data_IF_299232668491
#
_entry.id   IF_299232668491
#
_cell.length_a   1.000
_cell.length_b   1.000
_cell.length_c   1.000
_cell.angle_alpha   90.00
_cell.angle_beta   90.00
_cell.angle_gamma   90.00
#
_symmetry.space_group_name_H-M   'P 1'
#
loop_
_entity.id
_entity.type
_entity.pdbx_description
1 polymer ?
#
# COMPACT_ATOMS: atom_id res chain seq x y z
N UNK A 1 31.68 -31.44 25.85
CA UNK A 1 30.92 -30.40 25.85
C UNK A 1 31.13 -29.00 25.48
N UNK A 2 32.11 -28.84 25.30
CA UNK A 2 32.36 -27.07 24.61
C UNK A 2 31.70 -27.26 23.03
N UNK A 3 32.37 -28.54 22.13
CA UNK A 3 31.97 -28.24 20.79
C UNK A 3 30.29 -28.77 20.55
N UNK A 4 29.97 -29.56 21.50
CA UNK A 4 28.31 -29.73 21.21
C UNK A 4 27.47 -27.94 21.33
N UNK A 5 27.98 -27.27 22.57
CA UNK A 5 27.94 -25.47 22.34
C UNK A 5 28.25 -24.94 21.12
N UNK A 6 29.19 -25.02 20.92
CA UNK A 6 29.62 -24.12 19.60
C UNK A 6 28.43 -24.60 18.44
N UNK A 7 27.76 -25.91 18.29
CA UNK A 7 27.59 -26.90 17.17
C UNK A 7 25.70 -26.22 17.65
N UNK A 8 25.58 -25.77 18.70
CA UNK A 8 24.15 -25.33 19.30
C UNK A 8 23.61 -23.91 18.77
N UNK A 9 24.84 -23.40 18.97
CA UNK A 9 25.14 -21.83 18.41
C UNK A 9 24.78 -21.61 17.53
N UNK A 10 25.49 -22.68 16.36
CA UNK A 10 26.02 -22.66 15.00
C UNK A 10 24.13 -22.84 14.31
N UNK A 11 23.62 -23.09 15.00
CA UNK A 11 22.19 -23.57 14.38
C UNK A 11 21.03 -23.08 14.75
N UNK A 12 21.55 -21.45 16.07
CA UNK A 12 20.45 -20.66 16.15
C UNK A 12 20.57 -19.28 14.71
N UNK A 13 22.18 -19.61 14.50
CA UNK A 13 21.64 -18.44 12.86
C UNK A 13 21.60 -18.83 11.69
N UNK A 14 20.43 -19.55 12.01
CA UNK A 14 19.73 -19.98 10.34
C UNK A 14 18.21 -19.69 10.60
N UNK A 15 18.57 -17.96 10.27
CA UNK A 15 17.40 -17.12 10.26
C UNK A 15 16.18 -17.59 8.74
N UNK A 16 14.89 -18.02 9.13
CA UNK A 16 14.57 -18.23 8.10
C UNK A 16 13.74 -17.43 7.39
N UNK A 17 13.50 -16.50 6.17
CA UNK A 17 12.93 -15.21 5.40
C UNK A 17 11.27 -15.52 5.79
N UNK A 18 10.48 -14.56 6.51
CA UNK A 18 9.26 -15.00 6.82
C UNK A 18 9.24 -13.88 5.86
N UNK A 19 7.88 -14.21 4.86
CA UNK A 19 7.43 -13.47 3.93
C UNK A 19 6.29 -13.26 4.25
N UNK A 20 6.13 -12.33 5.08
CA UNK A 20 4.90 -11.37 5.48
C UNK A 20 4.77 -10.88 4.47
N UNK A 21 3.14 -10.46 4.16
CA UNK A 21 2.52 -9.72 2.70
C UNK A 21 2.23 -8.35 3.49
N UNK A 22 2.70 -7.42 3.36
CA UNK A 22 2.39 -6.12 3.83
C UNK A 22 0.97 -5.52 3.85
N UNK A 23 -0.11 -5.94 4.79
CA UNK A 23 -1.11 -5.53 5.28
C UNK A 23 -1.36 -4.17 5.86
N UNK A 24 -2.14 -3.34 5.98
CA UNK A 24 -2.93 -2.08 6.44
C UNK A 24 -4.34 -2.23 6.67
N UNK A 25 -4.69 -2.02 7.60
CA UNK A 25 -6.06 -2.02 8.27
C UNK A 25 -6.45 -0.51 8.07
N UNK A 26 -7.59 -0.14 7.01
CA UNK A 26 -8.02 0.77 6.58
C UNK A 26 -9.56 0.43 6.95
N UNK A 27 -10.55 1.19 7.46
CA UNK A 27 -11.59 1.21 7.53
C UNK A 27 -12.53 0.12 8.92
N UNK A 28 -11.54 -0.53 9.47
CA UNK A 28 -11.69 -2.07 9.64
C UNK A 28 -11.45 -3.32 9.07
N UNK A 29 -11.44 -3.32 8.22
CA UNK A 29 -10.71 -4.26 7.04
C UNK A 29 -9.18 -4.20 6.64
N UNK A 30 -8.81 -5.77 7.01
CA UNK A 30 -7.63 -5.52 6.71
C UNK A 30 -7.40 -5.94 5.40
N UNK A 31 -6.54 -5.40 4.32
CA UNK A 31 -5.93 -5.03 3.08
C UNK A 31 -4.34 -5.90 3.20
N UNK A 32 -4.32 -6.73 2.49
CA UNK A 32 -2.88 -7.20 2.22
C UNK A 32 -2.76 -7.23 0.52
N UNK A 33 -1.37 -7.08 0.72
CA UNK A 33 -0.93 -6.92 -0.90
C UNK A 33 0.00 -8.22 -0.62
N UNK A 34 -0.26 -9.48 -1.63
CA UNK A 34 -0.03 -10.74 -1.86
C UNK A 34 1.26 -10.41 -3.10
N UNK A 35 1.00 -10.03 -3.62
CA UNK A 35 1.44 -9.35 -5.20
C UNK A 35 1.58 -8.01 -5.72
N UNK A 36 2.61 -7.31 -5.90
CA UNK A 36 2.47 -5.76 -6.66
C UNK A 36 3.76 -5.92 -7.51
N UNK A 37 3.16 -5.51 -8.85
CA UNK A 37 4.16 -5.07 -9.66
C UNK A 37 3.71 -4.11 -10.68
N UNK A 38 4.86 -2.70 -10.64
CA UNK A 38 4.63 -1.49 -11.34
C UNK A 38 4.61 -1.56 -12.52
N UNK A 39 4.21 -0.96 -13.53
CA UNK A 39 4.17 -1.10 -14.99
C UNK A 39 5.46 -0.31 -15.41
N UNK A 40 6.61 -1.33 -16.30
CA UNK A 40 7.66 -0.13 -17.21
C UNK A 40 7.42 1.13 -17.78
N UNK A 41 5.75 0.81 -18.80
CA UNK A 41 5.60 1.87 -19.61
C UNK A 41 5.01 3.09 -18.45
N UNK A 42 3.88 3.11 -17.47
CA UNK A 42 3.08 3.54 -17.14
C UNK A 42 3.31 3.21 -15.77
N UNK A 43 4.69 4.18 -14.57
CA UNK A 43 4.94 4.49 -13.80
C UNK A 43 4.05 4.54 -12.45
N UNK A 44 2.62 5.09 -12.82
CA UNK A 44 1.52 5.37 -12.05
C UNK A 44 0.56 3.46 -12.02
N UNK A 45 0.75 2.87 -12.92
CA UNK A 45 -0.02 1.90 -13.13
C UNK A 45 0.69 0.51 -12.52
N UNK A 46 0.05 0.00 -11.44
CA UNK A 46 -0.25 -1.12 -10.66
C UNK A 46 -0.72 -2.52 -11.34
N UNK A 47 0.15 -3.96 -11.63
CA UNK A 47 -0.59 -4.79 -11.24
C UNK A 47 -0.47 -5.27 -10.27
N UNK A 48 -1.55 -5.73 -9.18
CA UNK A 48 -2.02 -5.96 -7.90
C UNK A 48 -2.82 -7.48 -7.89
N UNK A 49 -2.02 -8.23 -6.68
CA UNK A 49 -3.28 -9.48 -5.78
C UNK A 49 -3.27 -8.98 -4.58
N UNK A 50 -4.38 -8.78 -4.32
CA UNK A 50 -5.07 -8.14 -2.54
C UNK A 50 -5.83 -9.16 -2.29
N UNK A 51 -5.72 -9.38 -0.74
CA UNK A 51 -6.57 -10.53 0.13
C UNK A 51 -7.46 -9.15 1.17
N UNK A 52 -8.15 -8.90 0.90
CA UNK A 52 -9.28 -8.38 1.79
C UNK A 52 -9.97 -9.01 2.89
N UNK A 53 -10.14 -8.52 4.56
CA UNK A 53 -10.42 -9.78 5.32
C UNK A 53 -10.43 -11.17 5.38
N UNK A 54 -9.00 -11.63 4.20
CA UNK A 54 -8.83 -12.94 4.18
C UNK A 54 -9.77 -13.44 2.47
N UNK A 55 -10.28 -12.48 1.70
CA UNK A 55 -10.61 -13.07 0.60
C UNK A 55 -9.52 -12.94 -0.68
N UNK A 56 -9.26 -13.37 -1.16
CA UNK A 56 -8.17 -13.21 -2.12
C UNK A 56 -9.37 -12.52 -3.02
N UNK A 57 -8.67 -11.53 -3.70
CA UNK A 57 -9.01 -10.86 -4.51
C UNK A 57 -8.39 -11.45 -6.14
N UNK A 58 -8.87 -11.37 -7.84
CA UNK A 58 -8.26 -12.04 -8.64
C UNK A 58 -7.36 -10.49 -8.84
N UNK A 59 -6.21 -10.79 -9.70
CA UNK A 59 -5.14 -10.48 -10.41
C UNK A 59 -6.06 -8.56 -11.12
N UNK A 60 -6.18 -7.44 -10.69
CA UNK A 60 -6.67 -6.02 -11.00
C UNK A 60 -5.21 -5.04 -11.65
N UNK A 61 -5.45 -4.55 -12.70
CA UNK A 61 -4.52 -3.72 -12.87
C UNK A 61 -5.56 -2.34 -12.02
N UNK A 62 -4.44 -1.40 -11.22
CA UNK A 62 -4.71 -0.02 -11.09
C UNK A 62 -3.89 1.02 -11.56
N UNK A 63 -4.68 2.11 -12.11
CA UNK A 63 -4.56 3.26 -12.22
C UNK A 63 -3.96 4.30 -11.18
N UNK A 64 -3.39 4.82 -10.47
CA UNK A 64 -3.07 5.87 -9.81
C UNK A 64 -3.24 7.14 -9.88
N UNK A 65 -3.10 7.30 -11.26
CA UNK A 65 -3.00 9.12 -11.34
C UNK A 65 -4.74 9.04 -12.12
N UNK A 66 -5.52 7.83 -12.82
CA UNK A 66 -7.22 8.59 -12.64
C UNK A 66 -8.11 7.43 -11.50
N UNK A 67 -7.20 7.23 -11.03
CA UNK A 67 -7.93 6.29 -9.44
C UNK A 67 -9.32 5.68 -10.34
N UNK A 68 -9.01 4.46 -11.12
CA UNK A 68 -9.38 3.23 -11.86
C UNK A 68 -8.89 2.16 -11.88
N UNK A 69 -9.50 1.15 -11.76
CA UNK A 69 -9.21 -0.25 -11.89
C UNK A 69 -9.39 -0.56 -12.71
N UNK A 70 -9.18 -1.66 -13.43
CA UNK A 70 -9.35 -2.21 -14.35
C UNK A 70 -9.01 -4.32 -14.38
N UNK A 71 -10.05 -4.96 -14.27
CA UNK A 71 -10.40 -6.61 -14.56
C UNK A 71 -10.33 -6.98 -15.59
N UNK A 72 -9.81 -7.85 -16.20
CA UNK A 72 -10.50 -8.54 -16.87
C UNK A 72 -11.12 -7.45 -19.02
N UNK A 73 -10.02 -6.34 -18.67
CA UNK A 73 -10.29 -5.41 -19.81
C UNK A 73 -11.85 -4.58 -19.44
N UNK A 74 -12.36 -4.99 -18.57
CA UNK A 74 -13.42 -3.57 -17.76
C UNK A 74 -13.01 -2.76 -17.05
N UNK A 75 -12.80 -1.68 -17.28
CA UNK A 75 -12.66 -0.67 -16.01
C UNK A 75 -14.17 -0.48 -14.96
N UNK A 76 -13.43 -1.00 -13.88
CA UNK A 76 -14.06 -1.25 -12.69
C UNK A 76 -14.21 -0.10 -12.19
N UNK A 77 -15.31 1.11 -12.53
CA UNK A 77 -15.34 2.45 -12.14
C UNK A 77 -15.31 2.15 -10.79
N UNK A 78 -14.64 3.35 -10.36
CA UNK A 78 -13.89 3.81 -9.07
C UNK A 78 -13.49 2.95 -8.25
N UNK A 79 -12.47 3.04 -7.41
CA UNK A 79 -11.99 2.43 -6.58
C UNK A 79 -12.74 2.33 -5.68
N UNK A 80 -12.84 0.57 -5.46
CA UNK A 80 -13.59 0.13 -4.45
C UNK A 80 -13.64 0.71 -3.46
N UNK A 81 -15.07 0.82 -2.31
CA UNK A 81 -14.66 1.72 -1.33
C UNK A 81 -14.01 0.78 -0.67
N UNK A 82 -13.81 -0.36 -0.29
CA UNK A 82 -12.81 -1.11 0.41
C UNK A 82 -11.36 -0.49 1.05
N UNK A 83 -10.47 0.35 -0.62
CA UNK A 83 -9.73 1.20 -0.11
C UNK A 83 -8.71 0.14 -0.59
N UNK A 84 -8.73 -0.56 -1.05
CA UNK A 84 -7.41 -1.76 -1.87
C UNK A 84 -6.61 -1.09 -2.74
N UNK A 85 -7.16 -0.15 -3.70
CA UNK A 85 -6.76 1.07 -4.59
C UNK A 85 -6.01 2.25 -3.84
N UNK A 86 -6.45 2.59 -2.32
CA UNK A 86 -5.31 3.19 -1.85
C UNK A 86 -4.13 2.87 -1.22
N UNK A 87 -4.47 1.04 -1.38
CA UNK A 87 -2.98 0.33 -0.37
C UNK A 87 -2.37 0.01 -1.71
N UNK A 88 -2.90 -0.17 -2.81
CA UNK A 88 -2.00 -0.14 -3.38
C UNK A 88 -1.05 1.06 -4.30
N UNK A 89 -1.78 2.19 -4.25
CA UNK A 89 -1.61 3.60 -4.94
C UNK A 89 -0.35 4.30 -3.86
N UNK A 90 -0.65 3.45 -2.53
CA UNK A 90 0.30 3.82 -1.75
C UNK A 90 1.84 3.19 -1.04
N UNK A 91 1.62 2.14 -2.10
CA UNK A 91 2.65 1.13 -1.77
C UNK A 91 4.09 1.69 -1.61
N UNK A 92 4.58 2.05 -2.78
CA UNK A 92 5.69 2.81 -2.99
C UNK A 92 5.91 4.06 -2.67
N UNK A 93 4.85 4.90 -2.11
CA UNK A 93 5.32 6.01 -1.40
C UNK A 93 5.48 6.25 -0.05
N UNK A 94 6.96 6.86 0.43
CA UNK A 94 6.87 6.12 2.18
C UNK A 94 5.74 6.75 3.10
N UNK A 95 5.37 6.45 3.97
CA UNK A 95 4.76 5.99 4.81
C UNK A 95 4.44 7.91 5.31
N UNK A 96 2.53 8.20 5.35
CA UNK A 96 3.07 9.92 5.54
C UNK A 96 3.17 10.93 6.55
N UNK A 97 3.70 9.25 8.07
CA UNK A 97 4.32 9.88 9.11
C UNK A 97 6.21 9.84 9.10
N UNK A 98 6.52 8.77 7.83
CA UNK A 98 7.65 8.68 7.64
C UNK A 98 8.16 10.46 7.36
N UNK A 99 7.29 11.50 6.92
CA UNK A 99 7.35 12.69 6.84
C UNK A 99 6.88 13.57 7.90
N UNK A 100 6.49 12.91 9.09
CA UNK A 100 5.75 14.12 10.17
C UNK A 100 4.44 14.27 10.01
N UNK A 101 3.69 13.55 9.08
CA UNK A 101 2.20 14.00 9.09
C UNK A 101 1.51 13.06 10.01
N UNK A 102 1.39 13.29 10.90
CA UNK A 102 0.60 12.43 11.81
C UNK A 102 -0.48 11.93 11.40
N UNK A 103 -0.55 10.68 11.74
CA UNK A 103 -1.92 9.66 11.34
C UNK A 103 -3.48 10.68 11.69
N UNK A 104 -3.83 10.27 11.46
CA UNK A 104 -5.36 10.33 11.53
C UNK A 104 -6.08 11.72 12.23
N UNK A 105 -6.32 12.87 11.04
CA UNK A 105 -7.07 13.36 11.12
C UNK A 105 -7.97 13.48 9.88
N UNK A 106 -9.60 13.14 9.74
CA UNK A 106 -10.31 13.07 8.53
C UNK A 106 -10.46 14.73 7.71
N UNK A 107 -9.66 14.88 6.64
CA UNK A 107 -9.87 15.59 6.15
C UNK A 107 -11.07 16.43 5.62
N UNK A 108 -11.41 17.26 6.45
CA UNK A 108 -12.42 18.33 7.07
C UNK A 108 -11.73 18.87 5.57
N UNK A 109 -13.10 19.08 4.71
CA UNK A 109 -13.13 20.28 3.79
C UNK A 109 -13.55 20.82 3.85
N UNK A 110 -13.07 21.96 4.97
CA UNK A 110 -13.16 23.40 4.91
C UNK A 110 -12.68 24.41 4.03
N UNK A 111 -13.71 24.98 3.11
CA UNK A 111 -14.01 25.43 2.14
C UNK A 111 -12.82 26.45 1.72
N UNK A 112 -12.33 26.70 0.66
CA UNK A 112 -12.44 28.03 0.00
C UNK A 112 -12.71 28.84 0.86
N UNK A 113 -11.95 29.56 1.02
CA UNK A 113 -11.92 30.87 1.62
C UNK A 113 -9.74 31.28 2.37
N UNK A 114 -9.22 31.22 1.47
CA UNK A 114 -7.73 31.69 2.12
C UNK A 114 -7.75 33.30 0.84
N UNK A 115 -7.81 34.27 0.89
CA UNK A 115 -7.01 35.01 -0.45
C UNK A 115 -5.43 34.94 -0.24
N UNK A 116 -6.05 35.17 -1.70
CA UNK A 116 -4.10 34.78 -2.76
C UNK A 116 -2.88 35.90 -1.95
N UNK A 117 -2.01 35.37 -1.08
CA UNK A 117 -1.28 36.42 -0.94
C UNK A 117 -0.35 37.07 -2.59
N UNK A 118 -0.69 38.30 -2.00
CA UNK A 118 -0.52 39.43 -3.23
C UNK A 118 1.24 39.74 -3.76
N UNK A 119 1.56 38.76 -4.92
CA UNK A 119 2.92 38.95 -5.20
C UNK A 119 2.91 40.50 -5.69
N UNK A 120 3.75 41.50 -5.40
CA UNK A 120 4.50 42.12 -5.65
C UNK A 120 4.06 44.05 -5.82
N UNK A 121 4.23 44.59 -5.40
CA UNK A 121 5.24 45.96 -5.72
C UNK A 121 6.11 46.72 -4.88
#
# INVERSE_FOLDING_TARGET
MKKLLVLIFLWLTIALPVQAAPCRTLNNQEICILTIKRSAKNYWEYRAQVQVDGEVRPLQVYDCRKKITVQDNKVLELFEQDGTAEVVCSFFKPPRDAFGVASGKPRSFRGVSDPIPNLGR
#
